data_IF_161305444210
#
_entry.id   IF_161305444210
#
_cell.length_a   1.000
_cell.length_b   1.000
_cell.length_c   1.000
_cell.angle_alpha   90.00
_cell.angle_beta   90.00
_cell.angle_gamma   90.00
#
_symmetry.space_group_name_H-M   'P 1'
#
loop_
_entity.id
_entity.type
_entity.pdbx_description
1 polymer ?
#
# COMPACT_ATOMS: atom_id res chain seq x y z
N UNK A 1 -20.82 -3.88 -0.29
CA UNK A 1 -21.24 -2.38 -0.67
C UNK A 1 -20.65 -1.16 0.04
N UNK A 2 -20.06 -0.02 -0.19
CA UNK A 2 -20.21 0.99 0.94
C UNK A 2 -20.47 1.99 -0.04
N UNK A 3 -21.41 2.69 0.97
CA UNK A 3 -21.65 4.38 0.46
C UNK A 3 -21.42 5.12 1.44
N UNK A 4 -20.56 6.38 0.50
CA UNK A 4 -20.35 7.46 1.53
C UNK A 4 -21.12 8.76 1.00
N UNK A 5 -21.61 9.78 1.78
CA UNK A 5 -22.33 11.14 1.19
C UNK A 5 -21.94 11.88 2.39
N UNK A 6 -21.21 13.13 1.24
CA UNK A 6 -21.02 14.60 2.30
C UNK A 6 -21.29 15.61 1.50
N UNK A 7 -22.06 16.78 2.09
CA UNK A 7 -22.94 17.27 1.62
C UNK A 7 -23.05 18.58 2.31
N UNK A 8 -22.83 19.92 1.63
CA UNK A 8 -22.99 21.13 2.21
C UNK A 8 -23.88 22.00 1.17
N UNK A 9 -25.49 22.66 1.68
CA UNK A 9 -26.68 23.52 0.79
C UNK A 9 -26.83 24.67 1.46
N UNK A 10 -27.62 25.17 0.55
CA UNK A 10 -28.49 26.07 0.90
C UNK A 10 -29.77 25.67 -0.01
N UNK A 11 -30.59 25.01 0.59
CA UNK A 11 -31.78 24.50 -0.03
C UNK A 11 -32.93 25.33 -1.23
N UNK A 12 -33.71 24.69 -1.65
CA UNK A 12 -34.98 25.54 -2.49
C UNK A 12 -35.07 26.72 -1.52
N UNK A 13 -35.54 27.52 -2.47
CA UNK A 13 -36.39 28.95 -2.01
C UNK A 13 -36.45 29.43 -0.99
N UNK A 14 -35.03 29.68 -0.20
CA UNK A 14 -34.21 30.03 0.63
C UNK A 14 -33.65 31.00 0.22
N UNK A 15 -33.98 32.00 1.89
CA UNK A 15 -33.01 32.91 1.29
C UNK A 15 -31.82 33.45 2.50
N UNK A 16 -30.54 33.64 2.23
CA UNK A 16 -29.67 34.23 2.69
C UNK A 16 -29.08 34.82 3.02
N UNK A 17 -28.89 36.07 3.63
CA UNK A 17 -28.58 37.47 3.63
C UNK A 17 -27.27 37.55 4.44
N UNK A 18 -26.21 37.43 4.12
CA UNK A 18 -24.66 36.92 4.65
C UNK A 18 -23.78 38.77 4.95
N UNK A 19 -24.35 39.52 4.07
CA UNK A 19 -24.35 40.99 4.23
C UNK A 19 -25.23 41.68 5.05
N UNK A 20 -25.03 42.30 6.20
CA UNK A 20 -26.34 43.04 6.79
C UNK A 20 -25.97 44.57 7.40
N UNK A 21 -24.95 45.25 7.15
CA UNK A 21 -24.03 46.16 7.52
C UNK A 21 -23.32 46.83 6.08
N UNK A 22 -23.10 47.76 6.30
CA UNK A 22 -22.58 48.72 4.92
C UNK A 22 -21.44 48.51 4.60
N UNK A 23 -20.85 47.67 5.29
CA UNK A 23 -19.32 47.06 5.50
C UNK A 23 -18.67 45.86 4.04
N UNK A 24 -19.67 45.40 3.66
CA UNK A 24 -19.80 44.55 2.21
C UNK A 24 -18.87 43.11 3.04
N UNK A 25 -18.82 42.43 4.08
CA UNK A 25 -17.84 42.16 4.52
C UNK A 25 -18.71 40.07 4.50
N UNK A 26 -19.35 39.83 4.90
CA UNK A 26 -20.09 38.67 4.83
C UNK A 26 -20.11 37.39 4.16
N UNK A 27 -19.23 36.59 3.60
CA UNK A 27 -19.16 35.45 2.36
C UNK A 27 -20.35 34.21 3.01
N UNK A 28 -20.86 33.85 1.66
CA UNK A 28 -21.48 32.74 1.92
C UNK A 28 -20.29 31.52 1.58
N UNK A 29 -20.06 30.50 2.34
CA UNK A 29 -19.14 29.12 1.87
C UNK A 29 -20.08 28.18 2.09
N UNK A 30 -20.47 27.24 1.29
CA UNK A 30 -20.86 25.99 1.24
C UNK A 30 -19.65 24.77 0.68
N UNK A 31 -19.22 23.97 1.78
CA UNK A 31 -18.01 23.31 1.64
C UNK A 31 -18.39 21.79 2.01
N UNK A 32 -18.33 21.10 0.91
CA UNK A 32 -18.41 19.46 1.26
C UNK A 32 -17.69 18.87 0.79
N UNK A 33 -16.54 18.00 2.04
CA UNK A 33 -15.45 17.24 1.62
C UNK A 33 -15.63 15.73 1.91
N UNK A 34 -15.40 15.01 1.15
CA UNK A 34 -15.26 13.38 1.08
C UNK A 34 -13.86 13.00 0.99
N UNK A 35 -13.46 12.12 2.38
CA UNK A 35 -12.26 11.07 2.19
C UNK A 35 -13.38 9.44 2.21
N UNK A 36 -12.95 8.18 0.98
CA UNK A 36 -13.51 7.11 1.27
C UNK A 36 -12.43 6.10 1.06
N UNK A 37 -11.76 4.83 1.54
CA UNK A 37 -11.92 3.92 1.31
C UNK A 37 -12.82 2.70 1.57
N UNK A 38 -12.84 1.99 0.36
CA UNK A 38 -13.38 0.58 0.33
C UNK A 38 -12.47 -0.55 -0.21
N UNK A 39 -12.76 -1.52 0.70
CA UNK A 39 -12.53 -3.01 0.50
C UNK A 39 -13.00 -3.95 0.49
N UNK A 40 -13.13 -5.33 -0.18
CA UNK A 40 -13.41 -6.58 -0.42
C UNK A 40 -12.38 -7.18 -0.51
N UNK A 41 -12.24 -8.26 0.51
CA UNK A 41 -10.90 -9.43 0.52
C UNK A 41 -11.95 -10.63 0.38
N UNK A 42 -11.45 -11.79 0.05
CA UNK A 42 -12.06 -13.27 -0.12
C UNK A 42 -10.57 -14.34 0.06
N UNK A 43 -10.71 -14.86 1.02
CA UNK A 43 -9.93 -16.14 0.57
C UNK A 43 -10.27 -17.56 0.54
N UNK A 44 -10.38 -17.73 -0.77
CA UNK A 44 -11.04 -19.32 -0.73
C UNK A 44 -9.65 -20.14 -0.97
N UNK A 45 -8.42 -20.49 -0.04
CA UNK A 45 -7.77 -21.45 0.03
C UNK A 45 -7.88 -22.61 0.67
N UNK A 46 -7.77 -23.94 0.02
CA UNK A 46 -8.05 -24.61 0.17
C UNK A 46 -7.36 -25.26 1.00
N UNK A 47 -7.37 -26.38 1.96
CA UNK A 47 -6.63 -27.04 3.09
C UNK A 47 -7.13 -28.82 2.87
N UNK A 48 -6.33 -29.45 2.57
CA UNK A 48 -6.45 -30.81 2.21
C UNK A 48 -5.11 -31.47 2.71
N UNK A 49 -5.67 -32.80 3.27
CA UNK A 49 -4.61 -33.64 3.53
C UNK A 49 -3.72 -34.32 2.54
N UNK A 50 -2.50 -34.65 2.10
CA UNK A 50 -2.04 -35.93 1.39
C UNK A 50 -3.16 -36.94 0.55
N UNK A 51 -3.13 -36.98 -0.53
CA UNK A 51 -4.15 -37.99 -1.08
C UNK A 51 -5.79 -37.76 -1.09
N UNK A 52 -6.08 -36.06 -0.78
CA UNK A 52 -7.25 -35.03 -1.42
C UNK A 52 -7.49 -34.90 -2.51
N UNK A 53 -9.07 -34.26 -2.73
CA UNK A 53 -8.84 -33.47 -3.61
C UNK A 53 -9.45 -32.05 -3.11
N UNK A 54 -8.85 -30.78 -3.20
CA UNK A 54 -8.83 -29.83 -2.79
C UNK A 54 -9.18 -28.60 -3.79
N UNK A 55 -10.88 -28.02 -3.73
CA UNK A 55 -11.47 -27.05 -4.46
C UNK A 55 -11.32 -25.17 -3.63
N UNK A 56 -10.68 -24.83 -3.88
CA UNK A 56 -10.75 -23.21 -3.22
C UNK A 56 -11.49 -22.13 -4.64
N UNK A 57 -12.46 -21.32 -3.75
CA UNK A 57 -12.81 -20.28 -4.86
C UNK A 57 -12.80 -18.81 -3.85
N UNK A 58 -11.72 -18.13 -4.64
CA UNK A 58 -12.38 -16.53 -4.06
C UNK A 58 -12.80 -15.94 -4.45
N UNK A 59 -13.97 -15.39 -4.58
CA UNK A 59 -14.94 -13.99 -4.71
C UNK A 59 -15.21 -12.92 -4.27
N UNK A 60 -13.90 -11.65 -4.41
CA UNK A 60 -14.14 -10.27 -4.10
C UNK A 60 -15.16 -9.28 -4.74
N UNK A 61 -15.89 -8.87 -4.22
CA UNK A 61 -16.68 -7.71 -4.72
C UNK A 61 -16.47 -6.63 -4.21
N UNK A 62 -16.00 -5.53 -4.56
CA UNK A 62 -16.30 -3.83 -3.85
C UNK A 62 -17.13 -3.28 -4.71
N UNK A 63 -18.42 -2.61 -4.55
CA UNK A 63 -18.51 -1.82 -5.07
C UNK A 63 -18.97 -0.42 -3.46
N UNK A 64 -18.84 0.88 -4.46
CA UNK A 64 -18.03 1.79 -3.48
C UNK A 64 -19.09 2.67 -4.28
N UNK A 65 -20.47 3.57 -3.44
CA UNK A 65 -20.62 4.71 -4.12
C UNK A 65 -20.23 6.13 -3.45
N UNK A 66 -19.84 6.70 -3.76
CA UNK A 66 -19.56 8.46 -2.93
C UNK A 66 -20.42 9.69 -3.59
N UNK A 67 -21.03 10.66 -2.82
CA UNK A 67 -21.32 11.41 -3.45
C UNK A 67 -21.01 12.68 -2.30
N UNK A 68 -20.11 13.74 -2.93
CA UNK A 68 -19.78 14.69 -2.50
C UNK A 68 -20.41 16.44 -3.21
N UNK A 69 -20.80 16.78 -2.60
CA UNK A 69 -22.03 17.67 -2.98
C UNK A 69 -22.01 18.95 -2.51
N UNK A 70 -22.09 20.32 -2.70
CA UNK A 70 -21.93 21.35 -2.78
C UNK A 70 -23.12 22.35 -3.25
N UNK A 71 -24.09 22.39 -3.08
CA UNK A 71 -25.14 23.28 -3.61
C UNK A 71 -26.19 24.21 -3.30
N UNK A 72 -26.52 25.35 -4.11
CA UNK A 72 -26.98 26.53 -4.11
C UNK A 72 -28.62 26.06 -4.62
N UNK A 73 -29.50 25.81 -3.76
CA UNK A 73 -30.84 25.19 -4.71
C UNK A 73 -31.56 26.47 -4.97
N UNK A 74 -32.86 25.39 -6.01
CA UNK A 74 -33.03 25.78 -6.96
C UNK A 74 -34.26 27.19 -5.92
N UNK A 75 -34.37 28.70 -6.83
CA UNK A 75 -35.06 29.43 -6.53
C UNK A 75 -34.31 30.03 -4.93
N UNK A 76 -33.67 29.86 -4.52
CA UNK A 76 -33.29 30.50 -3.77
C UNK A 76 -32.36 31.42 -3.82
N UNK A 77 -32.38 32.77 -2.50
CA UNK A 77 -31.31 33.89 -2.78
C UNK A 77 -30.95 34.14 -2.10
N UNK A 78 -29.29 34.27 -2.63
CA UNK A 78 -27.77 34.40 -1.70
C UNK A 78 -27.60 36.36 -2.34
N UNK A 79 -27.60 36.91 -0.63
CA UNK A 79 -27.09 38.56 -0.99
C UNK A 79 -25.89 38.12 -0.08
N UNK A 80 -24.98 38.70 -0.56
CA UNK A 80 -23.30 38.43 0.11
C UNK A 80 -22.00 39.05 -0.45
N UNK A 81 -21.17 39.31 0.33
CA UNK A 81 -19.99 39.68 -0.11
C UNK A 81 -19.37 38.90 -1.16
N UNK A 82 -19.36 37.31 -1.30
CA UNK A 82 -18.92 36.11 -1.99
C UNK A 82 -19.60 35.03 -1.50
N UNK A 83 -19.47 34.48 -2.87
CA UNK A 83 -19.56 33.18 -2.88
C UNK A 83 -19.01 32.21 -3.02
N UNK A 84 -18.76 31.23 -2.16
CA UNK A 84 -17.79 30.12 -2.46
C UNK A 84 -19.06 28.50 -2.22
N UNK A 85 -19.08 27.60 -3.14
CA UNK A 85 -20.08 26.22 -3.34
C UNK A 85 -18.72 25.27 -3.64
N UNK A 86 -18.05 24.46 -2.98
CA UNK A 86 -17.06 23.52 -3.36
C UNK A 86 -17.19 22.22 -2.94
N UNK A 87 -17.42 21.58 -3.29
CA UNK A 87 -17.06 19.73 -3.02
C UNK A 87 -15.73 19.35 -3.48
N UNK A 88 -14.74 19.66 -1.86
CA UNK A 88 -12.91 18.96 -2.27
C UNK A 88 -13.10 17.52 -2.18
N UNK A 89 -11.91 17.08 -2.48
CA UNK A 89 -10.87 16.41 -1.65
C UNK A 89 -10.71 16.39 -0.64
N UNK A 90 -11.83 15.37 0.49
CA UNK A 90 -11.15 15.39 1.67
C UNK A 90 -9.27 14.75 1.75
N UNK A 91 -8.49 15.11 2.80
CA UNK A 91 -7.02 14.50 3.14
C UNK A 91 -6.88 14.12 4.37
N UNK A 92 -6.79 12.74 4.53
CA UNK A 92 -6.49 12.27 5.81
C UNK A 92 -4.60 12.71 5.63
N UNK A 93 -4.02 13.04 6.72
CA UNK A 93 -3.00 13.50 7.07
C UNK A 93 -2.07 12.72 7.94
N UNK A 94 -1.26 11.87 7.78
CA UNK A 94 -0.27 11.14 8.39
C UNK A 94 0.88 11.89 9.25
N UNK A 95 0.93 11.50 10.29
CA UNK A 95 2.56 11.94 10.93
C UNK A 95 3.53 11.10 10.10
N UNK A 96 4.62 11.39 9.89
CA UNK A 96 5.87 10.94 9.24
C UNK A 96 7.22 10.85 10.24
N UNK A 97 6.61 9.81 11.18
CA UNK A 97 8.11 9.05 11.72
C UNK A 97 9.47 8.36 11.40
N UNK A 98 10.02 8.95 10.78
CA UNK A 98 11.52 8.03 10.66
C UNK A 98 11.83 7.06 11.48
N UNK A 99 11.79 5.67 11.08
CA UNK A 99 12.02 4.63 11.89
C UNK A 99 13.30 4.18 11.32
N UNK A 100 14.61 3.19 11.94
CA UNK A 100 15.32 2.40 11.44
C UNK A 100 14.83 0.88 11.42
N UNK A 101 14.99 0.27 10.54
CA UNK A 101 14.88 -1.15 10.58
C UNK A 101 16.07 -1.67 10.65
N UNK A 102 16.54 -2.62 10.98
CA UNK A 102 17.20 -3.71 11.23
C UNK A 102 17.13 -4.97 9.98
N UNK A 103 18.33 -4.69 8.96
CA UNK A 103 18.69 -5.50 8.01
C UNK A 103 18.77 -6.95 8.60
N UNK A 104 19.72 -6.60 9.55
CA UNK A 104 20.31 -8.38 9.92
C UNK A 104 19.83 -7.77 11.36
N UNK A 105 19.11 -8.78 11.83
CA UNK A 105 17.96 -8.66 12.92
C UNK A 105 18.89 -9.97 14.02
N UNK A 106 19.90 -9.48 15.13
CA UNK A 106 20.27 -10.56 15.37
C UNK A 106 19.98 -11.01 17.16
N UNK A 107 18.67 -10.01 17.18
CA UNK A 107 17.83 -10.63 18.42
C UNK A 107 16.82 -11.75 17.97
N UNK A 108 16.21 -11.61 16.39
CA UNK A 108 15.41 -12.57 15.73
C UNK A 108 16.26 -13.72 15.42
N UNK A 109 17.59 -12.83 15.05
CA UNK A 109 18.18 -14.49 14.37
C UNK A 109 17.90 -14.27 12.86
N UNK A 110 17.26 -13.12 12.33
CA UNK A 110 16.56 -13.01 10.85
C UNK A 110 17.40 -12.30 9.68
N UNK A 111 17.72 -12.61 8.56
CA UNK A 111 18.12 -11.85 7.70
C UNK A 111 17.41 -11.44 7.35
N UNK A 112 16.97 -9.46 6.60
CA UNK A 112 16.28 -9.56 4.91
C UNK A 112 16.89 -9.35 4.38
N UNK A 113 16.78 -10.16 3.15
CA UNK A 113 17.35 -10.48 1.96
C UNK A 113 16.64 -10.39 0.74
N UNK A 114 14.84 -9.46 1.25
CA UNK A 114 14.38 -8.70 0.22
C UNK A 114 13.16 -9.76 -0.24
N UNK A 115 11.69 -9.49 -0.56
CA UNK A 115 10.51 -9.98 -0.47
C UNK A 115 10.57 -10.82 -2.40
N UNK A 116 11.42 -10.49 -2.95
CA UNK A 116 11.59 -10.78 -4.33
C UNK A 116 12.15 -11.84 -4.64
N UNK A 117 12.90 -12.54 -3.18
CA UNK A 117 14.23 -13.34 -3.56
C UNK A 117 13.58 -14.77 -3.87
N UNK A 118 13.90 -16.18 -4.91
CA UNK A 118 13.56 -17.18 -5.35
C UNK A 118 14.18 -18.43 -4.56
N UNK A 119 14.96 -18.03 -3.25
CA UNK A 119 15.22 -18.99 -2.20
C UNK A 119 14.03 -19.73 -2.00
N UNK A 120 14.25 -21.06 -1.10
CA UNK A 120 13.39 -21.30 -1.05
C UNK A 120 13.93 -22.32 0.82
N UNK A 121 12.69 -22.46 1.35
CA UNK A 121 12.95 -23.59 2.55
C UNK A 121 13.86 -24.71 2.54
N UNK A 122 15.11 -25.22 3.17
CA UNK A 122 15.93 -25.96 2.76
C UNK A 122 16.74 -25.80 1.64
N UNK A 123 17.06 -24.88 0.90
CA UNK A 123 17.98 -24.70 0.23
C UNK A 123 19.22 -24.30 0.70
N UNK A 124 20.12 -24.65 -0.01
CA UNK A 124 21.88 -24.58 0.24
C UNK A 124 21.87 -23.42 -0.36
N UNK A 125 22.63 -22.41 0.76
CA UNK A 125 23.10 -20.91 0.82
C UNK A 125 24.56 -20.81 0.91
N UNK A 126 25.13 -20.19 -0.68
CA UNK A 126 26.64 -20.32 0.17
C UNK A 126 26.76 -18.27 0.57
N UNK A 127 27.12 -18.05 1.22
CA UNK A 127 27.52 -16.75 2.14
C UNK A 127 28.69 -15.81 1.50
N UNK A 128 28.44 -14.66 0.65
CA UNK A 128 29.99 -13.99 0.45
C UNK A 128 29.87 -12.14 1.26
N UNK A 129 30.83 -12.32 1.63
CA UNK A 129 30.95 -10.99 2.72
C UNK A 129 30.83 -9.78 1.29
N UNK A 130 31.35 -9.57 0.01
CA UNK A 130 31.55 -8.77 -0.44
C UNK A 130 32.57 -8.07 -0.28
N UNK A 131 32.17 -6.40 -0.18
CA UNK A 131 32.63 -5.37 -0.51
C UNK A 131 33.19 -4.92 1.36
N UNK A 132 32.85 -5.27 2.38
CA UNK A 132 32.62 -5.16 3.61
C UNK A 132 32.85 -6.21 4.54
N UNK A 133 33.11 -5.84 5.69
CA UNK A 133 32.85 -7.00 7.27
C UNK A 133 32.07 -8.12 6.87
N UNK A 134 32.27 -9.18 7.57
CA UNK A 134 31.26 -10.52 7.82
C UNK A 134 30.24 -9.59 8.76
N UNK A 135 28.87 -10.34 8.57
CA UNK A 135 27.83 -10.69 9.05
C UNK A 135 28.29 -11.41 10.45
N UNK A 136 28.26 -10.91 11.72
CA UNK A 136 28.79 -11.78 12.99
C UNK A 136 27.95 -13.43 12.57
N UNK A 137 28.57 -14.55 12.99
CA UNK A 137 27.95 -15.47 12.72
C UNK A 137 28.11 -16.33 11.16
N UNK A 138 28.54 -15.50 10.12
CA UNK A 138 28.69 -15.88 8.92
C UNK A 138 29.89 -15.62 8.52
N UNK A 139 30.63 -17.08 8.25
CA UNK A 139 32.15 -16.51 7.42
C UNK A 139 32.39 -16.69 5.79
N UNK A 140 33.18 -15.62 5.15
CA UNK A 140 32.80 -15.80 3.72
C UNK A 140 33.16 -16.73 3.21
N UNK A 141 32.66 -17.75 2.43
CA UNK A 141 32.72 -18.61 1.50
C UNK A 141 31.77 -19.90 2.16
N UNK A 142 31.53 -19.98 3.32
CA UNK A 142 30.41 -21.20 4.07
C UNK A 142 29.12 -21.61 3.33
N UNK A 143 28.84 -22.88 3.91
CA UNK A 143 27.38 -22.61 3.12
C UNK A 143 26.32 -22.96 4.26
N UNK A 144 25.01 -22.50 4.21
CA UNK A 144 24.24 -22.73 5.03
C UNK A 144 22.88 -23.28 4.16
N UNK A 145 21.74 -23.29 5.14
CA UNK A 145 20.28 -23.82 4.99
C UNK A 145 19.28 -22.80 5.32
N UNK A 146 19.25 -22.37 4.36
CA UNK A 146 18.07 -21.11 4.39
C UNK A 146 16.87 -21.79 4.71
N UNK A 147 16.47 -21.10 5.80
CA UNK A 147 14.15 -21.37 6.29
C UNK A 147 13.49 -19.80 5.76
N UNK A 148 12.83 -19.88 4.59
CA UNK A 148 12.82 -18.42 4.51
C UNK A 148 11.19 -18.12 5.60
N UNK A 149 10.90 -16.80 5.46
CA UNK A 149 10.00 -16.41 6.60
C UNK A 149 9.17 -15.35 6.10
N UNK A 150 8.35 -15.08 6.55
CA UNK A 150 7.29 -13.89 5.34
C UNK A 150 8.21 -12.63 5.31
N UNK A 151 7.71 -11.53 4.68
CA UNK A 151 8.27 -10.57 4.12
C UNK A 151 9.82 -10.67 3.79
N UNK A 152 10.24 -11.61 2.68
CA UNK A 152 11.43 -11.77 2.46
C UNK A 152 12.65 -11.86 3.25
N UNK A 153 12.36 -12.57 4.82
CA UNK A 153 13.11 -12.36 5.38
C UNK A 153 13.72 -14.34 5.79
N UNK A 154 15.04 -14.24 5.89
CA UNK A 154 15.58 -15.59 6.40
C UNK A 154 15.93 -16.25 7.57
N UNK A 155 16.01 -17.26 7.79
CA UNK A 155 16.66 -17.66 9.02
C UNK A 155 18.06 -18.81 8.97
N UNK A 156 18.99 -18.65 8.85
CA UNK A 156 19.91 -19.50 8.66
C UNK A 156 20.39 -20.56 9.43
N UNK A 157 20.57 -21.44 8.88
CA UNK A 157 21.02 -22.96 9.81
C UNK A 157 22.72 -23.95 8.94
N UNK A 158 23.34 -24.11 10.24
CA UNK A 158 24.28 -25.10 9.94
C UNK A 158 23.83 -26.50 9.70
N UNK A 159 24.80 -27.41 9.11
CA UNK A 159 24.22 -28.60 9.00
C UNK A 159 25.81 -29.27 9.23
N UNK A 160 26.13 -30.93 9.75
CA UNK A 160 27.51 -31.48 9.17
C UNK A 160 27.32 -31.78 7.75
N UNK A 161 26.19 -32.33 7.31
CA UNK A 161 26.41 -32.99 6.09
C UNK A 161 24.66 -31.58 5.40
N UNK A 162 24.27 -32.35 3.97
CA UNK A 162 23.22 -31.31 3.14
C UNK A 162 21.96 -32.01 3.94
N UNK A 163 22.23 -33.19 3.98
CA UNK A 163 20.27 -33.96 4.86
C UNK A 163 20.72 -33.62 6.11
N UNK A 164 20.85 -33.28 6.92
CA UNK A 164 21.31 -32.47 7.98
C UNK A 164 20.60 -30.94 8.44
N UNK A 165 21.73 -30.23 7.40
CA UNK A 165 21.23 -28.67 7.33
C UNK A 165 20.02 -28.63 6.81
N UNK A 166 19.57 -29.06 5.86
CA UNK A 166 18.11 -29.76 4.98
C UNK A 166 16.77 -29.32 5.76
N UNK A 167 17.32 -30.45 6.84
CA UNK A 167 16.16 -31.07 7.45
C UNK A 167 15.90 -30.28 8.73
N UNK A 168 17.23 -29.22 9.15
CA UNK A 168 17.02 -28.45 10.28
C UNK A 168 16.07 -27.26 9.92
N UNK A 169 16.76 -26.83 8.85
CA UNK A 169 16.36 -25.11 8.09
C UNK A 169 14.48 -25.52 8.22
N UNK A 170 13.90 -27.20 7.18
CA UNK A 170 12.54 -27.49 7.29
C UNK A 170 12.26 -27.30 8.68
N UNK A 171 12.52 -28.28 9.73
CA UNK A 171 12.14 -28.17 10.88
C UNK A 171 11.65 -27.02 11.53
N UNK A 172 12.65 -26.19 11.40
CA UNK A 172 13.07 -24.69 11.92
C UNK A 172 13.13 -25.15 13.47
N UNK A 173 13.21 -23.77 14.71
CA UNK A 173 13.65 -23.75 16.23
C UNK A 173 15.28 -23.54 16.20
N UNK A 174 15.53 -23.97 17.40
CA UNK A 174 17.26 -23.46 18.25
C UNK A 174 18.35 -24.30 17.50
N UNK A 175 18.14 -25.62 16.96
CA UNK A 175 18.94 -26.93 16.76
C UNK A 175 19.81 -26.13 15.45
N UNK A 176 21.46 -25.87 15.84
CA UNK A 176 21.82 -25.89 14.63
C UNK A 176 21.43 -24.66 13.47
N UNK A 177 20.56 -23.60 14.26
CA UNK A 177 20.44 -22.41 14.08
C UNK A 177 21.74 -21.40 14.25
N UNK A 178 22.03 -20.79 12.91
CA UNK A 178 23.41 -19.72 13.06
C UNK A 178 23.15 -18.13 13.91
N UNK A 179 23.77 -18.01 14.96
CA UNK A 179 23.75 -16.93 15.81
C UNK A 179 24.42 -15.80 15.52
N UNK A 180 23.78 -14.73 14.87
CA UNK A 180 23.58 -13.66 14.04
C UNK A 180 24.20 -12.76 15.64
N UNK A 181 26.02 -12.09 15.64
CA UNK A 181 26.38 -11.66 16.72
C UNK A 181 26.58 -10.37 16.05
N UNK A 182 26.70 -9.48 15.14
CA UNK A 182 27.34 -8.57 14.39
C UNK A 182 26.49 -8.53 12.70
N UNK A 183 25.99 -7.11 13.22
CA UNK A 183 25.57 -6.56 11.21
C UNK A 183 26.22 -7.04 10.09
N UNK A 184 27.62 -6.81 10.85
CA UNK A 184 28.77 -6.60 9.49
C UNK A 184 28.50 -5.52 8.90
N UNK A 185 29.47 -5.05 7.87
CA UNK A 185 29.37 -3.85 7.57
C UNK A 185 29.49 -3.94 5.43
N UNK A 186 28.18 -3.02 4.82
CA UNK A 186 29.12 -3.13 3.47
C UNK A 186 27.55 -3.43 2.48
N UNK A 187 27.77 -3.23 1.29
CA UNK A 187 26.54 -3.17 0.41
C UNK A 187 26.89 -4.62 -0.67
N UNK A 188 27.69 -5.27 -1.10
CA UNK A 188 27.65 -6.54 -1.72
C UNK A 188 27.63 -7.64 -0.95
N UNK A 189 27.08 -7.84 0.08
CA UNK A 189 26.57 -9.59 0.49
C UNK A 189 25.79 -10.08 -0.17
N UNK A 190 26.05 -11.15 -0.83
CA UNK A 190 24.73 -11.90 -1.00
C UNK A 190 25.05 -13.05 -1.13
N UNK A 191 24.21 -14.26 -1.04
CA UNK A 191 24.11 -15.88 -1.20
C UNK A 191 23.98 -16.18 -2.65
N UNK A 192 24.97 -17.09 -2.87
CA UNK A 192 24.87 -17.87 -4.31
C UNK A 192 24.16 -18.58 -4.28
N UNK A 193 23.30 -19.91 -4.77
CA UNK A 193 22.66 -20.86 -5.05
C UNK A 193 22.00 -21.53 -6.04
N UNK A 194 21.03 -22.36 -6.11
CA UNK A 194 20.62 -23.13 -7.22
C UNK A 194 21.17 -23.80 -8.27
N UNK A 195 22.77 -23.74 -8.17
CA UNK A 195 24.38 -24.41 -9.15
C UNK A 195 23.88 -26.29 -8.76
N UNK A 196 24.03 -27.19 -9.94
CA UNK A 196 23.77 -28.36 -9.94
C UNK A 196 25.38 -28.80 -10.16
N UNK A 197 26.57 -28.58 -8.81
CA UNK A 197 27.24 -28.65 -9.30
C UNK A 197 28.55 -27.70 -10.11
N UNK A 198 27.89 -26.65 -9.87
CA UNK A 198 28.74 -25.09 -10.73
C UNK A 198 28.80 -24.98 -12.18
N UNK A 199 27.88 -26.02 -12.71
CA UNK A 199 27.58 -26.11 -14.25
C UNK A 199 26.91 -25.79 -15.48
N UNK A 200 25.63 -25.30 -14.26
CA UNK A 200 24.48 -24.70 -14.90
C UNK A 200 24.08 -23.76 -13.71
N UNK A 201 23.97 -22.32 -14.30
CA UNK A 201 23.94 -21.17 -13.63
C UNK A 201 23.71 -21.12 -12.21
N UNK A 202 24.80 -20.33 -11.75
CA UNK A 202 24.07 -19.69 -9.66
C UNK A 202 23.56 -18.84 -10.28
N UNK A 203 22.12 -18.98 -9.47
CA UNK A 203 21.58 -18.15 -9.15
C UNK A 203 21.94 -17.34 -7.66
N UNK A 204 21.98 -16.00 -7.82
CA UNK A 204 22.23 -15.33 -6.73
C UNK A 204 20.81 -14.37 -6.18
N UNK A 205 21.42 -14.16 -4.82
CA UNK A 205 20.85 -12.69 -3.95
C UNK A 205 21.50 -11.77 -3.35
N UNK A 206 21.66 -10.46 -3.84
CA UNK A 206 22.51 -9.10 -3.29
C UNK A 206 21.38 -8.66 -2.45
N UNK A 207 22.48 -8.39 -1.14
CA UNK A 207 21.16 -7.84 -0.20
C UNK A 207 22.17 -6.67 0.75
N UNK A 208 21.76 -5.88 1.81
CA UNK A 208 22.40 -5.02 2.45
C UNK A 208 22.53 -5.06 3.91
N UNK A 209 23.44 -5.07 4.41
CA UNK A 209 23.46 -5.51 5.91
C UNK A 209 23.53 -4.73 6.82
N UNK A 210 23.43 -3.04 6.26
CA UNK A 210 23.42 -1.78 7.00
C UNK A 210 21.65 -1.87 7.21
N UNK A 211 21.61 -0.49 8.63
CA UNK A 211 20.22 -0.40 8.48
C UNK A 211 19.12 0.12 7.70
N UNK A 212 18.07 -0.30 7.22
CA UNK A 212 17.38 0.48 6.48
C UNK A 212 16.18 1.68 7.04
N UNK A 213 16.12 3.07 6.70
CA UNK A 213 15.86 3.87 7.22
C UNK A 213 14.20 3.56 6.38
N UNK A 214 12.98 3.67 7.33
CA UNK A 214 11.87 3.70 6.74
C UNK A 214 10.87 4.96 7.31
N UNK A 215 9.75 4.90 7.10
CA UNK A 215 8.64 5.70 7.60
C UNK A 215 7.47 4.87 8.57
N UNK A 216 7.51 5.11 10.01
CA UNK A 216 6.46 4.88 10.66
C UNK A 216 5.33 5.74 10.33
N UNK A 217 3.92 5.38 10.09
CA UNK A 217 2.91 5.72 9.46
C UNK A 217 2.15 5.83 10.40
N UNK A 218 1.96 4.89 11.74
CA UNK A 218 1.39 4.86 13.10
C UNK A 218 0.15 3.78 13.01
N UNK A 219 -0.34 3.80 14.00
CA UNK A 219 -1.64 2.32 13.96
C UNK A 219 -2.57 2.95 13.53
N UNK A 220 -3.28 2.30 12.15
CA UNK A 220 -4.81 2.59 11.50
C UNK A 220 -4.52 3.26 10.60
N UNK A 221 -3.12 3.53 9.95
CA UNK A 221 -3.14 4.12 9.01
C UNK A 221 -4.07 4.03 8.02
N UNK A 222 -4.80 2.57 7.79
CA UNK A 222 -5.37 2.03 6.83
C UNK A 222 -4.85 2.28 5.13
N UNK A 223 -3.26 2.44 5.02
CA UNK A 223 -3.00 2.55 3.58
C UNK A 223 -2.30 1.33 3.14
N UNK A 224 -2.32 1.16 1.59
CA UNK A 224 -1.80 0.04 1.58
C UNK A 224 -0.72 -0.15 0.52
N UNK A 225 -0.18 -0.92 0.00
CA UNK A 225 1.10 -0.83 -0.94
C UNK A 225 0.71 -0.54 -2.07
N UNK A 226 0.93 0.60 -2.90
CA UNK A 226 0.63 1.17 -3.90
C UNK A 226 -0.16 2.49 -4.06
N UNK A 227 -0.70 2.43 -2.89
CA UNK A 227 -1.64 3.83 -2.44
C UNK A 227 -0.26 4.97 -2.65
N UNK A 228 -1.55 6.01 -3.25
CA UNK A 228 -0.50 7.29 -2.95
C UNK A 228 -0.92 8.20 -2.20
N UNK A 229 0.61 8.97 -1.68
CA UNK A 229 0.68 10.32 -0.54
C UNK A 229 1.16 11.02 -1.40
N UNK A 230 1.32 12.34 -0.87
CA UNK A 230 2.41 13.29 -1.25
C UNK A 230 2.79 14.25 0.21
N UNK A 231 4.07 13.86 0.11
CA UNK A 231 4.67 14.27 1.19
C UNK A 231 4.74 15.60 1.43
N UNK A 232 4.93 16.05 2.41
CA UNK A 232 4.93 17.70 2.93
C UNK A 232 6.40 17.86 3.84
N UNK A 233 7.22 18.53 3.96
CA UNK A 233 7.97 18.95 4.56
C UNK A 233 7.84 19.73 5.49
N UNK A 234 6.76 20.14 6.09
CA UNK A 234 6.15 21.07 6.96
C UNK A 234 7.38 22.85 7.11
N UNK A 235 7.87 23.11 5.80
CA UNK A 235 9.05 24.09 6.05
C UNK A 235 9.92 23.80 6.33
N UNK A 236 10.57 22.74 6.65
CA UNK A 236 11.57 22.27 7.71
C UNK A 236 12.64 21.36 6.80
N UNK A 237 13.76 20.85 7.18
CA UNK A 237 14.17 19.80 6.45
C UNK A 237 13.98 18.77 5.53
N UNK A 238 14.31 18.81 4.44
CA UNK A 238 13.48 17.30 3.86
C UNK A 238 14.22 16.35 4.02
N UNK A 239 13.39 15.04 4.27
CA UNK A 239 13.85 13.77 4.40
C UNK A 239 14.41 13.25 3.01
N UNK A 240 15.94 12.93 3.67
CA UNK A 240 16.84 12.70 2.16
C UNK A 240 16.26 11.71 1.28
N UNK A 241 16.17 11.94 -0.14
CA UNK A 241 15.41 11.16 -0.79
C UNK A 241 14.10 11.28 -1.43
N UNK A 242 13.48 12.37 -0.86
CA UNK A 242 12.17 12.92 -0.85
C UNK A 242 12.35 14.34 -1.25
N UNK A 243 10.94 15.13 -2.00
CA UNK A 243 11.14 15.93 -2.52
C UNK A 243 9.35 16.49 -1.99
N UNK A 244 9.55 17.76 -1.42
CA UNK A 244 8.27 18.36 -1.03
C UNK A 244 7.36 18.96 -1.90
N UNK A 245 6.06 18.29 -1.57
CA UNK A 245 4.94 18.90 -2.18
C UNK A 245 4.88 17.44 -3.85
N UNK A 246 5.87 16.58 -3.52
CA UNK A 246 5.88 15.72 -4.31
C UNK A 246 4.82 14.23 -3.72
N UNK A 247 4.04 13.43 -4.93
CA UNK A 247 3.79 12.13 -4.92
C UNK A 247 4.17 10.82 -5.02
N UNK A 248 4.34 10.26 -3.85
CA UNK A 248 5.12 8.82 -3.65
C UNK A 248 3.99 7.94 -3.44
N UNK A 249 4.59 5.92 -3.67
CA UNK A 249 3.78 5.26 -3.14
C UNK A 249 4.22 4.50 -2.19
N UNK A 250 3.12 3.97 -0.95
CA UNK A 250 3.90 3.67 -0.27
C UNK A 250 4.11 1.53 -0.37
N UNK A 251 4.81 1.02 0.80
CA UNK A 251 5.27 0.14 0.50
C UNK A 251 5.24 -0.49 1.46
N UNK A 252 4.25 -1.40 2.38
CA UNK A 252 3.83 -1.75 3.66
C UNK A 252 5.24 -2.71 3.78
N UNK A 253 6.05 -3.02 4.83
CA UNK A 253 6.97 -3.32 5.38
C UNK A 253 6.06 -4.65 6.04
N UNK A 254 5.69 -3.72 7.40
CA UNK A 254 5.06 -4.43 8.17
C UNK A 254 3.55 -3.80 8.55
N UNK A 255 2.91 -4.10 9.41
CA UNK A 255 1.47 -3.94 9.89
C UNK A 255 1.60 -2.09 10.12
N UNK A 256 2.71 -1.47 10.59
CA UNK A 256 2.78 0.37 10.55
C UNK A 256 3.96 0.87 9.69
N UNK A 257 5.19 0.06 9.15
CA UNK A 257 6.31 0.92 8.55
C UNK A 257 6.16 0.38 7.44
N UNK A 258 6.75 1.16 6.63
CA UNK A 258 6.79 1.48 4.92
C UNK A 258 7.77 1.96 4.17
N UNK A 259 8.13 1.71 3.80
CA UNK A 259 8.57 2.22 2.81
C UNK A 259 8.25 3.09 1.36
N UNK A 260 8.70 3.91 0.66
CA UNK A 260 8.09 5.02 -0.16
C UNK A 260 8.88 4.77 -1.62
N UNK A 261 8.17 4.80 -2.80
CA UNK A 261 8.63 4.58 -3.98
C UNK A 261 8.47 5.72 -4.96
N UNK A 262 8.89 6.02 -6.10
CA UNK A 262 8.56 6.86 -7.43
C UNK A 262 7.28 6.68 -8.02
N UNK A 263 6.89 5.24 -7.89
CA UNK A 263 5.87 5.04 -9.09
C UNK A 263 4.98 3.76 -8.25
N UNK A 264 3.57 3.61 -8.83
CA UNK A 264 3.14 2.64 -8.16
C UNK A 264 3.44 1.17 -8.29
N UNK A 265 3.94 1.28 -9.74
CA UNK A 265 4.94 -0.11 -10.35
C UNK A 265 5.56 -0.35 -9.49
N UNK A 266 6.97 0.68 -9.37
CA UNK A 266 7.81 0.23 -8.23
C UNK A 266 7.35 -0.15 -6.52
N UNK A 267 6.31 0.14 -6.26
CA UNK A 267 5.64 0.23 -5.13
C UNK A 267 5.32 -1.54 -4.96
N UNK A 268 4.35 -1.71 -5.84
CA UNK A 268 3.77 -3.49 -6.08
C UNK A 268 5.31 -4.52 -6.37
N UNK A 269 6.31 -3.79 -7.00
CA UNK A 269 7.20 -4.35 -7.38
C UNK A 269 8.62 -4.88 -5.92
N UNK A 270 8.14 -3.42 -4.66
CA UNK A 270 8.80 -3.67 -3.86
C UNK A 270 10.59 -2.71 -4.51
N UNK A 271 10.69 -1.74 -5.50
CA UNK A 271 11.43 -0.96 -5.89
C UNK A 271 11.16 -0.16 -4.54
N UNK A 272 11.52 0.12 -3.64
CA UNK A 272 12.28 1.58 -2.90
C UNK A 272 12.62 2.61 -2.99
N UNK A 273 12.54 4.02 -2.22
CA UNK A 273 13.25 5.17 -2.72
C UNK A 273 14.16 4.75 -1.37
N UNK A 274 15.78 5.05 -1.89
CA UNK A 274 16.58 5.04 -0.11
C UNK A 274 16.59 6.30 0.39
N UNK A 275 16.20 6.48 1.54
CA UNK A 275 16.05 7.32 2.78
C UNK A 275 17.28 7.51 3.51
N UNK A 276 17.65 9.13 3.03
CA UNK A 276 18.88 9.20 3.36
C UNK A 276 19.26 9.99 4.63
N UNK A 277 18.47 10.77 4.97
CA UNK A 277 17.87 11.23 6.06
C UNK A 277 16.64 11.51 7.16
N UNK A 278 16.87 11.46 8.02
CA UNK A 278 15.74 11.87 8.78
C UNK A 278 14.16 13.00 8.43
N UNK A 279 14.83 14.02 7.92
CA UNK A 279 14.42 15.47 7.02
C UNK A 279 13.97 16.02 8.98
N UNK A 280 12.85 16.50 9.66
CA UNK A 280 12.47 16.98 10.32
C UNK A 280 10.96 16.39 11.15
N UNK A 281 10.85 17.55 11.92
CA UNK A 281 9.55 16.89 13.27
C UNK A 281 8.24 17.22 12.44
N UNK A 282 7.81 18.10 11.72
CA UNK A 282 6.76 18.70 11.22
C UNK A 282 6.49 18.41 9.93
N UNK A 283 7.28 17.07 9.00
CA UNK A 283 6.97 16.33 8.03
C UNK A 283 5.66 15.65 7.99
N UNK A 284 4.81 15.50 7.09
CA UNK A 284 3.27 14.76 6.73
C UNK A 284 3.57 14.28 5.39
N UNK A 285 2.53 13.05 5.53
CA UNK A 285 2.04 12.68 4.37
C UNK A 285 1.08 12.93 4.06
N UNK A 286 0.24 13.02 2.88
CA UNK A 286 -1.27 13.67 3.06
C UNK A 286 -1.79 12.15 2.30
N UNK A 287 -2.87 11.54 2.12
CA UNK A 287 -3.59 10.79 1.11
C UNK A 287 -4.99 11.62 1.40
N UNK A 288 -5.29 12.20 -0.21
CA UNK A 288 -6.10 12.77 -0.59
C UNK A 288 -6.95 12.02 -2.05
N UNK A 289 -6.71 10.62 -1.70
CA UNK A 289 -7.14 10.21 -3.27
C UNK A 289 -8.20 8.55 -2.14
N UNK A 290 -9.57 8.61 -3.01
CA UNK A 290 -10.77 7.79 -2.81
C UNK A 290 -9.93 6.04 -3.00
N UNK A 291 -9.52 5.14 -1.98
CA UNK A 291 -9.24 4.15 -2.54
C UNK A 291 -10.07 3.05 -2.29
N UNK A 292 -10.33 2.29 -3.68
CA UNK A 292 -11.02 0.87 -4.12
C UNK A 292 -10.35 -0.37 -4.45
N UNK A 293 -10.84 -1.37 -3.17
CA UNK A 293 -9.52 -2.44 -3.14
C UNK A 293 -10.57 -3.92 -3.58
N UNK A 294 -10.44 -4.76 -4.23
CA UNK A 294 -10.81 -5.85 -4.35
C UNK A 294 -9.57 -7.08 -4.39
N UNK A 295 -9.53 -7.85 -3.50
CA UNK A 295 -8.53 -8.82 -3.24
C UNK A 295 -9.18 -10.28 -3.43
N UNK A 296 -8.97 -11.09 -4.03
CA UNK A 296 -9.57 -12.69 -4.03
C UNK A 296 -8.22 -13.68 -4.19
N UNK A 297 -8.01 -14.29 -3.63
CA UNK A 297 -7.11 -15.35 -2.99
C UNK A 297 -7.84 -16.84 -3.21
N UNK A 298 -7.27 -17.64 -3.94
CA UNK A 298 -8.37 -19.11 -4.31
C UNK A 298 -7.31 -20.34 -4.23
N UNK A 299 -7.28 -21.55 -3.78
CA UNK A 299 -6.92 -22.16 -3.27
C UNK A 299 -6.72 -23.73 -3.61
N UNK A 300 -5.90 -24.30 -4.52
CA UNK A 300 -6.19 -25.79 -4.53
C UNK A 300 -5.21 -26.43 -3.18
N UNK A 301 -5.34 -27.58 -2.32
CA UNK A 301 -4.65 -28.03 -1.97
C UNK A 301 -3.93 -29.29 -2.15
N UNK A 302 -2.89 -29.41 -1.63
CA UNK A 302 -1.24 -30.58 -2.20
C UNK A 302 -2.33 -31.92 -2.04
N UNK A 303 -3.03 -32.65 -3.04
CA UNK A 303 -3.75 -33.78 -2.80
C UNK A 303 -3.66 -34.05 -4.69
N UNK A 304 -4.43 -34.87 -4.66
CA UNK A 304 -4.31 -35.60 -6.24
C UNK A 304 -4.74 -34.26 -7.12
N UNK A 305 -5.77 -33.76 -6.85
CA UNK A 305 -6.62 -32.95 -8.02
C UNK A 305 -6.56 -31.62 -6.74
N UNK A 306 -6.41 -30.60 -7.73
CA UNK A 306 -6.48 -29.18 -7.41
C UNK A 306 -7.14 -28.61 -8.11
N UNK A 307 -8.44 -27.65 -7.51
CA UNK A 307 -9.05 -26.95 -8.51
C UNK A 307 -9.06 -25.29 -7.60
N UNK A 308 -8.36 -24.33 -8.16
CA UNK A 308 -8.71 -22.96 -7.99
C UNK A 308 -9.41 -21.74 -8.82
N UNK A 309 -10.27 -21.07 -8.65
CA UNK A 309 -10.42 -20.11 -9.31
C UNK A 309 -10.66 -19.08 -8.39
N UNK A 310 -10.12 -17.45 -9.16
CA UNK A 310 -10.27 -16.15 -8.12
C UNK A 310 -10.91 -15.27 -9.21
N UNK A 311 -11.86 -14.49 -8.56
CA UNK A 311 -12.45 -13.40 -9.03
C UNK A 311 -12.49 -12.07 -8.29
N UNK A 312 -11.65 -10.93 -8.88
CA UNK A 312 -12.36 -9.89 -8.00
C UNK A 312 -12.50 -8.72 -9.18
N UNK A 313 -13.40 -7.80 -8.52
CA UNK A 313 -14.42 -6.96 -8.90
C UNK A 313 -14.73 -5.57 -8.64
N UNK A 314 -13.95 -4.86 -8.58
CA UNK A 314 -14.00 -2.82 -7.98
C UNK A 314 -15.08 -2.42 -8.96
N UNK A 315 -16.28 -1.60 -8.44
CA UNK A 315 -17.43 -0.74 -8.84
C UNK A 315 -17.14 0.20 -8.27
N UNK A 316 -16.59 1.73 -8.57
CA UNK A 316 -16.72 3.07 -8.19
C UNK A 316 -17.86 3.67 -8.86
N UNK A 317 -18.54 4.24 -8.02
CA UNK A 317 -19.98 5.46 -8.65
C UNK A 317 -19.65 6.58 -7.77
N UNK A 318 -18.36 7.82 -8.20
CA UNK A 318 -18.14 8.79 -7.49
C UNK A 318 -18.75 10.21 -8.09
N UNK A 319 -19.35 10.83 -7.20
CA UNK A 319 -19.78 12.09 -8.03
C UNK A 319 -19.59 13.37 -6.96
N UNK A 320 -19.08 14.23 -7.62
CA UNK A 320 -18.43 15.26 -6.86
C UNK A 320 -19.51 16.48 -7.89
N UNK A 321 -20.07 17.53 -7.06
CA UNK A 321 -20.70 18.46 -8.30
C UNK A 321 -20.79 19.87 -7.14
N UNK A 322 -20.72 20.52 -7.24
CA UNK A 322 -20.45 21.83 -7.06
C UNK A 322 -21.35 22.76 -8.07
N UNK A 323 -22.83 23.13 -7.54
CA UNK A 323 -23.92 23.67 -8.69
C UNK A 323 -24.49 24.77 -7.67
N UNK A 324 -25.01 25.83 -8.60
CA UNK A 324 -25.72 27.15 -7.82
C UNK A 324 -26.67 26.91 -9.51
N UNK A 325 -28.19 27.62 -8.29
CA UNK A 325 -29.68 27.28 -9.07
C UNK A 325 -30.08 25.60 -9.57
N UNK A 326 -29.83 24.48 -8.59
CA UNK A 326 -30.04 23.42 -9.16
C UNK A 326 -30.31 22.69 -7.87
N UNK A 327 -31.18 21.84 -7.97
CA UNK A 327 -31.72 20.92 -6.55
C UNK A 327 -30.55 19.83 -7.15
N UNK A 328 -30.30 18.99 -6.03
CA UNK A 328 -30.02 17.78 -5.37
C UNK A 328 -30.12 16.63 -7.11
N UNK A 329 -29.66 16.28 -7.94
CA UNK A 329 -29.70 15.55 -8.95
C UNK A 329 -30.67 15.75 -9.99
N UNK A 330 -31.07 17.21 -9.97
CA UNK A 330 -32.10 17.96 -10.91
C UNK A 330 -31.06 18.83 -11.62
N UNK A 331 -30.17 18.25 -13.05
CA UNK A 331 -29.51 19.49 -14.10
C UNK A 331 -30.87 20.23 -15.13
N UNK A 332 -32.53 19.84 -14.91
CA UNK A 332 -33.54 20.43 -15.78
C UNK A 332 -34.72 21.23 -14.95
N UNK A 333 -34.87 22.71 -15.67
CA UNK A 333 -35.71 23.43 -15.30
C UNK A 333 -36.13 23.57 -13.82
N UNK A 334 -35.28 24.26 -13.34
CA UNK A 334 -35.81 24.89 -11.96
C UNK A 334 -35.80 26.59 -11.80
N UNK A 335 -36.31 27.55 -11.05
CA UNK A 335 -36.80 28.50 -10.72
C UNK A 335 -35.28 29.02 -10.72
N UNK A 336 -34.80 30.16 -11.24
CA UNK A 336 -33.26 30.04 -11.30
C UNK A 336 -33.27 30.21 -9.48
N UNK A 337 -31.86 30.24 -8.95
CA UNK A 337 -30.87 30.85 -7.72
C UNK A 337 -31.13 32.30 -8.02
N UNK A 338 -31.05 33.30 -7.21
CA UNK A 338 -30.80 34.82 -7.44
C UNK A 338 -29.18 34.87 -6.51
N UNK A 339 -28.01 35.33 -6.97
CA UNK A 339 -27.15 35.80 -6.11
C UNK A 339 -26.75 37.25 -6.72
N UNK A 340 -26.55 37.93 -5.51
CA UNK A 340 -26.46 39.43 -5.64
C UNK A 340 -25.49 39.58 -4.74
N UNK A 341 -24.01 39.75 -5.28
CA UNK A 341 -22.75 40.17 -4.58
C UNK A 341 -22.16 41.95 -4.21
N UNK A 342 -21.93 42.30 -3.44
CA UNK A 342 -21.53 43.67 -3.20
C UNK A 342 -20.10 43.74 -3.65
N UNK A 343 -19.20 42.65 -3.41
CA UNK A 343 -17.83 43.27 -4.52
C UNK A 343 -17.30 41.68 -5.11
N UNK A 344 -17.22 40.72 -3.73
CA UNK A 344 -16.00 39.42 -3.76
C UNK A 344 -16.50 38.68 -5.51
N UNK A 345 -16.13 37.52 -5.39
CA UNK A 345 -16.14 36.93 -6.75
C UNK A 345 -17.02 35.39 -6.31
N UNK A 346 -17.84 34.53 -7.01
CA UNK A 346 -18.63 33.25 -7.18
C UNK A 346 -17.37 32.35 -7.62
N UNK A 347 -17.17 31.21 -6.85
CA UNK A 347 -16.08 30.58 -6.58
C UNK A 347 -16.71 29.08 -6.71
N UNK A 348 -16.92 28.10 -7.89
CA UNK A 348 -17.69 27.05 -7.73
C UNK A 348 -16.34 26.18 -8.13
N UNK A 349 -16.47 24.82 -7.67
CA UNK A 349 -15.38 24.08 -7.18
C UNK A 349 -15.64 22.62 -7.55
N UNK A 350 -15.50 21.62 -7.64
CA UNK A 350 -15.39 20.05 -7.49
C UNK A 350 -14.41 19.63 -8.03
N UNK A 351 -13.75 18.67 -7.12
CA UNK A 351 -12.43 18.09 -7.18
C UNK A 351 -12.89 16.26 -6.92
N UNK A 352 -12.58 15.06 -7.79
CA UNK A 352 -12.41 14.01 -7.29
C UNK A 352 -11.24 13.07 -8.08
N UNK A 353 -10.94 12.76 -6.65
CA UNK A 353 -9.32 11.41 -7.20
C UNK A 353 -10.09 10.85 -6.54
N UNK A 354 -9.81 9.33 -7.46
CA UNK A 354 -10.03 7.83 -7.27
C UNK A 354 -8.82 6.79 -7.58
N UNK A 355 -8.40 6.22 -7.08
CA UNK A 355 -7.88 4.74 -7.41
C UNK A 355 -8.31 3.79 -7.04
N UNK A 356 -8.66 2.51 -7.97
CA UNK A 356 -9.08 1.20 -8.06
C UNK A 356 -8.32 0.15 -8.19
N UNK A 357 -8.23 -0.85 -6.85
CA UNK A 357 -7.13 -2.18 -6.81
C UNK A 357 -8.00 -3.20 -7.19
N UNK A 358 -7.17 -3.90 -8.01
CA UNK A 358 -8.54 -5.42 -8.57
C UNK A 358 -7.12 -6.71 -8.20
N UNK A 359 -7.21 -7.46 -7.48
CA UNK A 359 -6.20 -8.46 -7.45
C UNK A 359 -6.57 -9.79 -7.60
N UNK A 360 -6.94 -11.01 -8.28
CA UNK A 360 -7.12 -12.14 -8.24
C UNK A 360 -5.69 -12.97 -8.41
N UNK A 361 -5.95 -13.78 -7.42
CA UNK A 361 -4.23 -14.79 -7.59
C UNK A 361 -4.40 -16.29 -6.81
N UNK A 362 -4.21 -17.19 -7.24
CA UNK A 362 -4.11 -18.29 -7.09
C UNK A 362 -3.01 -17.94 -5.39
N UNK A 363 -3.26 -19.41 -4.10
CA UNK A 363 -2.28 -18.98 -3.33
C UNK A 363 -1.63 -20.79 -3.68
N UNK A 364 0.24 -20.07 -3.84
CA UNK A 364 1.31 -20.60 -4.60
C UNK A 364 1.18 -21.60 -3.44
N UNK A 365 0.78 -22.58 -3.38
CA UNK A 365 1.77 -23.86 -2.55
C UNK A 365 0.97 -24.73 -3.40
N UNK A 366 1.77 -25.81 -4.60
CA UNK A 366 1.84 -27.15 -4.55
C UNK A 366 2.63 -28.01 -4.28
N UNK A 367 2.39 -28.44 -3.25
CA UNK A 367 3.34 -29.83 -2.46
C UNK A 367 3.15 -31.23 -3.19
N UNK A 368 2.02 -30.95 -4.42
CA UNK A 368 1.29 -32.12 -5.05
C UNK A 368 2.24 -31.98 -6.55
N UNK A 369 2.84 -33.00 -7.13
CA UNK A 369 3.08 -32.95 -8.20
C UNK A 369 2.50 -32.72 -9.88
N UNK A 370 1.10 -32.39 -9.65
CA UNK A 370 0.14 -32.10 -10.70
C UNK A 370 0.66 -30.91 -11.34
N UNK A 371 1.22 -30.20 -12.82
CA UNK A 371 1.44 -29.65 -13.26
C UNK A 371 0.10 -28.71 -13.16
N UNK A 372 0.31 -27.55 -12.35
CA UNK A 372 -0.70 -26.20 -12.40
C UNK A 372 -0.73 -25.20 -13.72
N UNK A 373 -1.56 -25.07 -14.82
CA UNK A 373 -1.76 -24.33 -15.87
C UNK A 373 -2.56 -23.14 -15.08
N UNK A 374 -1.66 -21.76 -14.79
CA UNK A 374 -2.09 -20.87 -14.61
C UNK A 374 -2.25 -19.40 -15.68
N UNK A 375 -3.23 -18.60 -15.58
CA UNK A 375 -3.76 -17.65 -16.21
C UNK A 375 -4.05 -16.01 -15.54
N UNK A 376 -2.36 -15.95 -15.26
CA UNK A 376 -2.46 -14.33 -14.66
C UNK A 376 -3.26 -13.39 -15.74
N UNK A 377 -3.83 -12.84 -15.36
CA UNK A 377 -4.00 -11.59 -16.67
C UNK A 377 -3.85 -10.60 -15.64
N UNK A 378 -2.52 -9.37 -16.17
CA UNK A 378 -2.33 -8.32 -16.08
C UNK A 378 -3.47 -7.47 -15.47
N UNK A 379 -2.84 -6.56 -14.50
CA UNK A 379 -4.24 -5.47 -14.17
C UNK A 379 -4.45 -4.69 -15.00
N UNK A 380 -5.54 -4.53 -15.71
CA UNK A 380 -5.91 -3.39 -16.60
C UNK A 380 -5.93 -2.10 -16.06
N UNK A 381 -4.65 -1.17 -17.05
CA UNK A 381 -4.85 0.15 -16.40
C UNK A 381 -5.90 1.35 -16.39
#
# INVERSE_FOLDING_TARGET
MATSTSRAALPEFRTVIADSDDDGSGALILTAANLTDATATADGSAVTSSGGTGVGVGVAVNVATVHNEAYVGAGATVEAAGLTVEAKMAQRELEVEPALVNLVDTDAETLFIGKGHTIKTGDKVTYQNGDGNEIGGLDDGDSYYARVEDGGKVILYEGSDDEEGEARAKAGGTVGRVDLTDQGTGSGHKFEYGGLFGLIGQDEVSFDSAQRRVVDLGAGHNLRTGDAVRYDNGTGATMGGLTDGTTYYIIILDGDRAELATSREDALAGKAIKLTSNGNTTQRLFDGTHTMHAEALSGASGGDIGVAGSVAITVANLDSIAVVGFDEGTIVTATPANVTLDGGDVDIHAANRSESFVSAAPSGVTGGAGAAAWASAPPSR
#
